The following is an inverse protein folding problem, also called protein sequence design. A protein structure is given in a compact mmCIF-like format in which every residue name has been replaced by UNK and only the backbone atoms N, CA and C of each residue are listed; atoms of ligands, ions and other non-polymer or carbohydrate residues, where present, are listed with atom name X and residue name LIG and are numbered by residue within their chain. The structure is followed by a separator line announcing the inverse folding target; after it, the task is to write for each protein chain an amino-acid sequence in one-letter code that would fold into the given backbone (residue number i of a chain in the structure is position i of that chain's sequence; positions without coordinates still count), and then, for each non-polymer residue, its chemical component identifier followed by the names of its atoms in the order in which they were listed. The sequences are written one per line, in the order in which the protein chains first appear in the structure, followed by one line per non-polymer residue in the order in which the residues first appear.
data_IF_016730109198
#
_entry.id   IF_016730109198
#
_cell.length_a   1.000
_cell.length_b   1.000
_cell.length_c   1.000
_cell.angle_alpha   90.00
_cell.angle_beta   90.00
_cell.angle_gamma   90.00
#
_symmetry.space_group_name_H-M   'P 1'
#
loop_
_entity.id
_entity.type
_entity.pdbx_description
1 polymer ?
#
# COMPACT_ATOMS: atom_id res chain seq x y z
N UNK A 1 2.29 21.58 1.79
CA UNK A 1 2.90 20.62 2.30
C UNK A 1 4.31 21.73 2.38
N UNK A 2 5.09 22.20 3.57
CA UNK A 2 6.07 23.03 3.48
C UNK A 2 7.45 21.92 3.37
N UNK A 3 8.02 21.84 2.59
CA UNK A 3 9.49 21.34 2.51
C UNK A 3 10.49 22.23 2.87
N UNK A 4 11.46 21.18 3.56
CA UNK A 4 12.51 21.99 3.87
C UNK A 4 13.36 22.72 2.86
N UNK A 5 13.01 22.50 1.41
CA UNK A 5 13.69 22.81 -0.15
C UNK A 5 13.02 23.74 -0.50
N UNK A 6 12.02 24.11 0.12
CA UNK A 6 11.69 25.57 -0.96
C UNK A 6 11.27 25.51 -2.06
N UNK A 7 11.21 24.88 -2.95
CA UNK A 7 10.00 23.84 -4.20
C UNK A 7 11.34 24.42 -5.30
N UNK A 8 12.75 24.32 -5.28
CA UNK A 8 13.66 24.20 -6.03
C UNK A 8 14.45 23.43 -6.76
N UNK A 9 14.33 21.90 -6.21
CA UNK A 9 13.95 20.48 -6.76
C UNK A 9 12.97 19.53 -6.32
N UNK A 10 12.86 18.28 -7.16
CA UNK A 10 12.03 17.33 -6.45
C UNK A 10 12.36 16.69 -5.74
N UNK A 11 11.84 16.34 -4.40
CA UNK A 11 11.84 15.65 -3.50
C UNK A 11 11.76 14.26 -4.20
N UNK A 12 12.13 13.13 -2.96
CA UNK A 12 11.97 11.16 -3.35
C UNK A 12 10.91 11.07 -3.08
N UNK A 13 9.86 11.80 -4.26
CA UNK A 13 8.57 10.59 -4.60
C UNK A 13 8.66 9.58 -5.30
N UNK A 14 7.48 9.08 -5.28
CA UNK A 14 7.68 7.59 -5.51
C UNK A 14 5.97 6.70 -5.67
N UNK A 15 5.60 6.62 -6.63
CA UNK A 15 4.24 6.25 -7.51
C UNK A 15 3.68 5.09 -7.94
N UNK A 16 2.83 4.35 -7.42
CA UNK A 16 2.54 3.13 -8.02
C UNK A 16 1.09 3.36 -9.16
N UNK A 17 1.40 3.25 -10.23
CA UNK A 17 0.56 3.95 -11.70
C UNK A 17 0.11 2.69 -12.31
N UNK A 18 -1.05 2.45 -12.20
CA UNK A 18 -1.64 0.78 -12.91
C UNK A 18 -1.93 0.97 -13.98
N UNK A 19 -2.27 -0.26 -14.74
CA UNK A 19 -2.56 -0.06 -16.18
C UNK A 19 -3.23 1.08 -16.73
N UNK A 20 -4.57 1.14 -16.18
CA UNK A 20 -5.15 1.97 -16.54
C UNK A 20 -4.75 3.84 -16.49
N UNK A 21 -2.94 4.41 -15.90
CA UNK A 21 -2.85 5.21 -15.37
C UNK A 21 -2.95 5.94 -14.29
N UNK A 22 -3.80 5.15 -13.20
CA UNK A 22 -4.34 5.69 -12.55
C UNK A 22 -3.40 5.45 -11.23
N UNK A 23 -2.90 6.52 -10.63
CA UNK A 23 -2.33 6.40 -9.38
C UNK A 23 -2.82 6.04 -8.23
N UNK A 24 -2.20 4.55 -7.59
CA UNK A 24 -2.98 3.64 -6.66
C UNK A 24 -2.02 3.87 -5.36
N UNK A 25 -0.78 4.39 -5.14
CA UNK A 25 -0.10 4.37 -3.84
C UNK A 25 1.18 5.81 -4.20
N UNK A 26 1.14 6.51 -3.41
CA UNK A 26 2.24 7.86 -3.39
C UNK A 26 3.43 7.49 -2.13
N UNK A 27 4.15 7.63 -2.02
CA UNK A 27 5.05 8.25 -0.97
C UNK A 27 5.86 9.41 -1.36
N UNK A 28 5.76 10.09 -0.73
CA UNK A 28 6.87 11.39 -0.76
C UNK A 28 7.89 11.37 0.78
N UNK A 29 9.54 11.19 0.29
CA UNK A 29 10.23 11.59 1.46
C UNK A 29 10.97 12.56 0.90
N UNK A 30 11.40 13.03 1.93
CA UNK A 30 12.16 14.56 2.21
C UNK A 30 13.87 13.81 1.95
N UNK A 31 14.59 14.79 1.24
CA UNK A 31 16.07 14.17 0.46
C UNK A 31 16.44 14.00 1.27
N UNK A 32 17.09 13.70 2.73
CA UNK A 32 17.77 12.97 4.05
C UNK A 32 17.42 11.38 4.02
N UNK A 33 16.26 11.08 3.95
CA UNK A 33 15.17 9.73 3.77
C UNK A 33 15.67 9.20 2.76
N UNK A 34 15.82 8.42 2.94
CA UNK A 34 16.11 6.77 2.01
C UNK A 34 14.18 6.21 1.89
N UNK A 35 14.32 5.95 0.81
CA UNK A 35 12.35 4.80 0.38
C UNK A 35 12.96 3.06 0.94
N UNK A 36 12.02 2.44 1.21
CA UNK A 36 12.15 1.27 0.77
C UNK A 36 11.33 0.64 0.01
N UNK A 37 12.11 -0.46 -0.90
CA UNK A 37 11.97 -0.81 -1.78
C UNK A 37 11.08 -2.32 -2.04
N UNK A 38 11.16 -2.80 -0.50
CA UNK A 38 10.52 -3.92 -0.17
C UNK A 38 9.10 -3.19 -0.29
N UNK A 39 8.78 -2.28 0.58
CA UNK A 39 7.49 -1.60 0.73
C UNK A 39 6.79 -1.04 -0.66
N UNK A 40 7.92 -0.95 -1.72
CA UNK A 40 7.67 -0.86 -3.11
C UNK A 40 7.02 -2.17 -3.86
N UNK A 41 7.48 -2.97 -3.60
CA UNK A 41 7.30 -4.18 -4.30
C UNK A 41 6.06 -4.97 -3.37
N UNK A 42 5.48 -4.73 -2.12
CA UNK A 42 4.65 -5.02 -1.64
C UNK A 42 3.17 -4.60 -2.32
N UNK A 43 3.53 -3.12 -2.27
CA UNK A 43 2.26 -2.53 -2.84
C UNK A 43 1.51 -2.96 -4.71
N UNK A 44 3.17 -2.87 -4.83
CA UNK A 44 2.85 -3.71 -6.35
C UNK A 44 2.03 -5.48 -6.27
N UNK A 45 1.96 -6.44 -5.24
CA UNK A 45 1.92 -7.37 -4.98
C UNK A 45 0.52 -7.19 -4.42
N UNK A 46 -0.01 -6.01 -3.25
CA UNK A 46 -1.49 -6.18 -2.85
C UNK A 46 -2.10 -5.15 -4.24
N UNK A 47 -1.21 -4.25 -4.84
CA UNK A 47 -2.56 -3.98 -6.11
C UNK A 47 -2.92 -5.36 -7.32
N UNK A 48 -1.64 -6.30 -7.33
CA UNK A 48 -2.43 -7.49 -8.26
C UNK A 48 -3.27 -8.37 -7.57
N UNK A 49 -2.73 -8.31 -6.08
CA UNK A 49 -3.91 -9.50 -5.77
C UNK A 49 -5.75 -8.56 -5.18
N UNK A 50 -5.44 -7.54 -5.50
CA UNK A 50 -6.79 -6.78 -4.94
C UNK A 50 -7.30 -6.95 -6.38
N UNK A 51 -6.74 -6.55 -7.28
CA UNK A 51 -7.30 -6.84 -8.99
C UNK A 51 -7.47 -8.39 -9.51
N UNK A 52 -6.87 -9.33 -9.16
CA UNK A 52 -6.80 -11.23 -9.47
C UNK A 52 -8.18 -11.19 -8.63
N UNK A 53 -8.31 -11.19 -6.94
CA UNK A 53 -9.83 -11.70 -6.75
C UNK A 53 -10.45 -10.70 -5.97
N UNK A 54 -10.66 -9.46 -6.25
CA UNK A 54 -11.50 -8.79 -5.50
C UNK A 54 -11.48 -8.38 -3.83
N UNK A 55 -10.49 -9.04 -3.17
CA UNK A 55 -9.75 -8.62 -1.77
C UNK A 55 -9.29 -7.52 -1.72
N UNK A 56 -9.37 -7.32 -0.37
CA UNK A 56 -8.74 -5.84 0.09
C UNK A 56 -7.65 -6.84 1.23
N UNK A 57 -6.17 -5.96 0.68
CA UNK A 57 -5.07 -5.83 1.69
C UNK A 57 -5.07 -5.75 3.17
N UNK A 58 -4.84 -6.39 4.22
CA UNK A 58 -5.21 -5.21 5.82
C UNK A 58 -3.60 -5.08 5.76
N UNK A 59 -3.89 -4.10 7.06
CA UNK A 59 -2.44 -3.39 7.17
C UNK A 59 -1.13 -4.86 7.35
N UNK A 60 0.26 -4.11 6.46
CA UNK A 60 0.87 -5.13 7.07
C UNK A 60 1.23 -6.59 6.10
N UNK A 61 0.03 -6.57 4.95
CA UNK A 61 -0.21 -7.32 4.58
C UNK A 61 0.94 -8.07 3.32
N UNK A 62 1.45 -9.09 3.11
CA UNK A 62 2.62 -10.05 2.20
C UNK A 62 1.47 -10.91 1.14
N UNK A 63 2.37 -11.24 -0.03
CA UNK A 63 1.67 -12.20 -0.65
C UNK A 63 2.02 -13.41 -0.09
N UNK A 64 0.64 -14.32 0.22
CA UNK A 64 0.47 -15.33 0.91
C UNK A 64 -0.07 -14.97 2.01
N UNK A 65 0.15 -14.02 2.66
CA UNK A 65 -0.86 -13.63 3.66
C UNK A 65 -2.50 -13.31 3.91
N UNK A 66 -3.65 -14.25 4.90
CA UNK A 66 -4.76 -13.47 4.36
C UNK A 66 -5.27 -12.25 4.02
N UNK A 67 -6.31 -12.52 3.13
CA UNK A 67 -6.79 -11.35 2.93
C UNK A 67 -8.21 -11.21 3.42
N UNK A 68 -9.05 -9.75 3.20
CA UNK A 68 -10.01 -9.74 3.81
C UNK A 68 -11.36 -9.55 2.36
N UNK A 69 -12.14 -9.59 2.66
CA UNK A 69 -13.21 -9.50 1.54
C UNK A 69 -13.50 -7.99 1.95
N UNK A 70 -13.82 -7.34 1.30
CA UNK A 70 -14.54 -5.60 1.05
C UNK A 70 -16.24 -5.13 1.78
N UNK A 71 -16.53 -6.01 2.30
CA UNK A 71 -18.13 -6.56 2.78
C UNK A 71 -17.80 -6.20 4.21
N UNK A 72 -19.33 -5.98 4.78
CA UNK A 72 -19.14 -6.03 6.74
C UNK A 72 -18.68 -7.38 7.06
N UNK A 73 -19.02 -8.93 6.01
CA UNK A 73 -19.51 -9.87 6.82
C UNK A 73 -17.59 -10.67 6.47
N UNK A 74 -17.08 -9.94 5.80
CA UNK A 74 -16.02 -10.48 5.00
C UNK A 74 -14.56 -9.97 6.61
N UNK A 75 -15.39 -8.38 6.56
CA UNK A 75 -14.22 -7.76 7.78
C UNK A 75 -14.69 -8.46 9.04
N UNK A 76 -15.81 -8.73 9.72
CA UNK A 76 -16.50 -9.77 10.60
C UNK A 76 -15.40 -10.81 10.77
N UNK A 77 -15.55 -11.50 9.80
CA UNK A 77 -15.11 -12.82 9.40
C UNK A 77 -13.72 -13.05 9.69
N UNK A 78 -12.72 -12.06 9.18
CA UNK A 78 -11.08 -12.07 9.03
C UNK A 78 -11.05 -11.33 10.23
N UNK A 79 -11.56 -10.70 11.05
CA UNK A 79 -11.21 -9.67 12.36
C UNK A 79 -11.36 -10.54 13.40
N UNK A 80 -12.70 -11.66 13.72
CA UNK A 80 -12.52 -12.77 14.28
C UNK A 80 -11.75 -13.94 14.18
N UNK A 81 -10.83 -13.95 13.09
CA UNK A 81 -9.81 -15.09 12.80
C UNK A 81 -8.48 -14.63 13.37
N UNK A 82 -8.50 -13.27 13.37
CA UNK A 82 -7.10 -12.91 13.64
C UNK A 82 -7.15 -11.73 14.41
N UNK A 83 -7.71 -12.07 15.67
CA UNK A 83 -7.50 -11.19 16.67
C UNK A 83 -6.30 -10.70 17.28
N UNK A 84 -5.62 -12.12 17.28
CA UNK A 84 -4.34 -11.98 18.64
C UNK A 84 -2.91 -11.40 17.51
N UNK A 85 -3.41 -10.97 15.94
CA UNK A 85 -2.58 -10.99 15.34
C UNK A 85 -2.37 -9.39 15.04
N UNK A 86 -3.37 -8.09 15.49
CA UNK A 86 -3.84 -6.76 15.28
C UNK A 86 -3.38 -5.83 16.50
#
# INVERSE_FOLDING_TARGET
YESTVGGSVALRGSFLIDEDGIVRHAVINDLPLGRNIDEMLRMVDALTHNQKHGEVCPAGWQEGQAAMGENPEGVSSYLSTHSDEL
#
